data_IF_937778629577
#
_entry.id   IF_937778629577
#
_cell.length_a   1.000
_cell.length_b   1.000
_cell.length_c   1.000
_cell.angle_alpha   90.00
_cell.angle_beta   90.00
_cell.angle_gamma   90.00
#
_symmetry.space_group_name_H-M   'P 1'
#
loop_
_entity.id
_entity.type
_entity.pdbx_description
1 polymer ?
#
# COMPACT_ATOMS: atom_id res chain seq x y z
N UNK A 1 -1.54 13.71 13.69
CA UNK A 1 -0.27 14.81 13.75
C UNK A 1 -0.14 16.20 12.66
N UNK A 2 -0.86 15.73 11.54
CA UNK A 2 -0.92 16.71 10.51
C UNK A 2 -2.12 17.49 10.57
N UNK A 3 -3.04 16.21 11.03
CA UNK A 3 -4.59 16.76 12.06
C UNK A 3 -4.44 17.97 12.64
N UNK A 4 -3.25 17.97 13.87
CA UNK A 4 -3.35 19.05 14.72
C UNK A 4 -3.23 20.46 14.39
N UNK A 5 -2.82 21.21 13.11
CA UNK A 5 -2.17 22.09 12.56
C UNK A 5 -3.03 22.51 11.78
N UNK A 6 -3.64 21.89 11.22
CA UNK A 6 -4.85 22.16 10.11
C UNK A 6 -5.16 23.37 10.33
N UNK A 7 -5.53 24.18 10.91
CA UNK A 7 -5.96 25.48 11.75
C UNK A 7 -4.56 26.76 11.27
N UNK A 8 -3.22 26.13 10.79
CA UNK A 8 -2.39 27.10 10.87
C UNK A 8 -1.90 26.50 9.49
N UNK A 9 -2.62 27.21 8.47
CA UNK A 9 -1.42 27.45 7.35
C UNK A 9 -0.21 27.04 7.24
N UNK A 10 0.60 28.10 8.03
CA UNK A 10 1.86 28.31 7.84
C UNK A 10 2.68 27.18 8.44
N UNK A 11 2.16 26.62 9.75
CA UNK A 11 2.85 25.39 10.40
C UNK A 11 2.83 24.29 9.42
N UNK A 12 1.40 24.30 9.06
CA UNK A 12 0.89 22.87 8.36
C UNK A 12 1.92 22.82 7.15
N UNK A 13 1.72 23.76 6.37
CA UNK A 13 3.05 24.10 4.88
C UNK A 13 4.61 23.58 5.53
N UNK A 14 4.62 23.87 6.34
CA UNK A 14 6.42 23.48 7.07
C UNK A 14 6.82 22.52 7.23
N UNK A 15 5.48 21.72 7.99
CA UNK A 15 5.23 20.24 8.29
C UNK A 15 5.02 19.51 7.06
N UNK A 16 4.34 19.98 6.06
CA UNK A 16 4.05 19.04 4.85
C UNK A 16 5.31 19.37 3.76
N UNK A 17 6.08 19.76 4.02
CA UNK A 17 7.70 20.30 3.27
C UNK A 17 8.51 19.42 3.78
N UNK A 18 9.21 19.49 5.18
CA UNK A 18 9.95 19.24 5.87
C UNK A 18 9.26 17.37 5.98
N UNK A 19 8.37 16.79 5.79
CA UNK A 19 7.86 15.38 5.53
C UNK A 19 7.93 14.98 4.78
N UNK A 20 7.63 15.29 3.35
CA UNK A 20 8.36 14.92 1.97
C UNK A 20 9.72 14.96 1.97
N UNK A 21 10.23 15.99 2.70
CA UNK A 21 11.66 15.98 2.91
C UNK A 21 12.20 14.44 3.13
N UNK A 22 11.71 14.36 4.77
CA UNK A 22 12.44 13.34 5.45
C UNK A 22 12.18 11.73 4.91
N UNK A 23 10.70 11.75 4.38
CA UNK A 23 10.18 10.99 3.79
C UNK A 23 10.80 10.37 2.98
N UNK A 24 11.06 10.78 1.88
CA UNK A 24 12.04 10.78 0.60
C UNK A 24 13.49 10.48 0.91
N UNK A 25 14.27 11.17 1.83
CA UNK A 25 15.18 10.36 2.64
C UNK A 25 15.51 9.50 2.88
N UNK A 26 14.32 8.75 3.94
CA UNK A 26 14.59 7.92 4.63
C UNK A 26 14.07 6.48 3.39
N UNK A 27 13.00 6.69 2.47
CA UNK A 27 12.76 6.10 1.36
C UNK A 27 13.72 5.59 0.42
N UNK A 28 14.76 6.61 -0.07
CA UNK A 28 15.97 6.44 -0.81
C UNK A 28 17.07 5.77 -0.09
N UNK A 29 17.35 5.96 1.31
CA UNK A 29 18.40 5.38 2.20
C UNK A 29 18.04 3.69 2.09
N UNK A 30 16.53 3.33 2.83
CA UNK A 30 16.66 1.91 2.56
C UNK A 30 16.04 1.25 1.54
N UNK A 31 15.41 1.93 0.21
CA UNK A 31 15.50 1.44 -0.57
C UNK A 31 17.32 1.17 -1.77
N UNK A 32 18.13 1.90 -1.64
CA UNK A 32 19.45 1.86 -1.95
C UNK A 32 19.89 0.45 -0.92
N UNK A 33 19.69 0.52 0.41
CA UNK A 33 20.38 -0.45 1.04
C UNK A 33 19.32 -1.88 0.90
N UNK A 34 18.41 -2.11 0.57
CA UNK A 34 17.47 -2.89 -0.03
C UNK A 34 18.23 -3.70 -1.66
N UNK A 35 18.24 -2.38 -2.29
CA UNK A 35 19.17 -2.89 -3.64
C UNK A 35 20.25 -3.63 -3.37
N UNK A 36 21.03 -3.05 -3.00
CA UNK A 36 22.10 -3.20 -2.35
C UNK A 36 22.32 -4.74 -1.99
N UNK A 37 21.06 -5.18 -1.17
CA UNK A 37 21.25 -6.49 -0.44
C UNK A 37 20.24 -7.47 -0.99
N UNK A 38 19.64 -6.77 -2.50
CA UNK A 38 18.96 -7.64 -3.25
C UNK A 38 18.79 -9.31 -2.95
N UNK A 39 20.39 -9.69 -3.50
CA UNK A 39 20.48 -10.78 -3.83
C UNK A 39 20.88 -11.81 -2.29
N UNK A 40 21.32 -11.52 -1.72
CA UNK A 40 21.39 -12.27 -0.29
C UNK A 40 20.01 -12.40 0.59
N UNK A 41 19.04 -11.19 0.10
CA UNK A 41 18.18 -11.32 0.72
C UNK A 41 17.09 -12.65 0.00
N UNK A 42 17.27 -12.44 -1.28
CA UNK A 42 16.16 -13.34 -2.15
C UNK A 42 17.03 -14.27 -1.78
N UNK A 43 17.61 -14.70 -2.05
CA UNK A 43 18.56 -16.08 -1.66
C UNK A 43 18.37 -16.88 -0.39
N UNK A 44 18.25 -15.64 0.75
CA UNK A 44 17.58 -16.35 1.94
C UNK A 44 16.00 -16.65 1.91
N UNK A 45 15.37 -16.26 1.14
CA UNK A 45 14.35 -16.57 0.90
C UNK A 45 13.70 -17.73 0.30
N UNK A 46 14.77 -18.62 0.12
CA UNK A 46 15.07 -19.85 -0.82
C UNK A 46 14.33 -20.35 -2.25
N UNK A 47 14.02 -19.20 -3.07
CA UNK A 47 13.38 -19.00 -4.18
C UNK A 47 14.13 -19.67 -5.09
N UNK A 48 13.16 -20.15 -6.16
CA UNK A 48 13.95 -20.95 -6.87
C UNK A 48 15.04 -20.49 -8.04
N UNK A 49 16.30 -21.00 -7.83
CA UNK A 49 17.66 -21.20 -8.66
C UNK A 49 17.10 -20.45 -9.83
N UNK A 50 16.35 -20.79 -10.92
CA UNK A 50 16.35 -20.45 -12.09
C UNK A 50 15.61 -18.72 -12.43
N UNK A 51 14.67 -18.47 -11.07
CA UNK A 51 13.88 -17.41 -11.10
C UNK A 51 15.10 -16.05 -10.47
N UNK A 52 16.02 -16.89 -9.75
CA UNK A 52 16.65 -15.93 -8.38
C UNK A 52 17.33 -14.75 -9.42
N UNK A 53 17.90 -14.59 -10.40
CA UNK A 53 18.87 -13.87 -10.95
C UNK A 53 17.51 -12.45 -11.67
N UNK A 54 16.61 -12.96 -12.13
CA UNK A 54 15.28 -12.18 -12.59
C UNK A 54 14.42 -11.27 -11.33
N UNK A 55 14.21 -12.12 -10.46
CA UNK A 55 13.65 -11.37 -9.28
C UNK A 55 14.38 -10.98 -8.53
N UNK A 56 16.16 -10.70 -8.59
CA UNK A 56 17.43 -9.77 -7.97
C UNK A 56 16.71 -8.73 -8.83
N UNK A 57 16.95 -8.94 -10.51
CA UNK A 57 16.84 -7.24 -11.17
C UNK A 57 15.46 -6.75 -10.67
N UNK A 58 14.74 -7.88 -10.75
CA UNK A 58 13.01 -6.86 -10.70
C UNK A 58 13.20 -6.23 -9.31
N UNK A 59 13.56 -6.94 -8.42
CA UNK A 59 13.71 -5.70 -7.08
C UNK A 59 14.19 -4.22 -7.78
N UNK A 60 15.43 -4.91 -7.64
CA UNK A 60 16.44 -3.57 -8.05
C UNK A 60 16.00 -2.35 -8.58
N UNK A 61 14.78 -2.75 -9.79
CA UNK A 61 14.25 -1.90 -10.31
C UNK A 61 12.83 -1.33 -9.79
N UNK A 62 11.93 -2.08 -8.80
CA UNK A 62 11.25 -1.80 -8.15
C UNK A 62 11.74 -0.71 -6.87
N UNK A 63 13.00 -0.84 -6.48
CA UNK A 63 13.27 -0.17 -5.67
C UNK A 63 13.66 0.98 -6.05
N UNK A 64 13.56 1.58 -7.39
CA UNK A 64 13.66 2.66 -7.66
C UNK A 64 12.37 3.68 -7.77
N UNK A 65 11.17 3.03 -7.89
CA UNK A 65 9.99 3.51 -7.78
C UNK A 65 9.39 3.83 -6.10
N UNK A 66 9.74 3.43 -4.99
CA UNK A 66 9.31 3.47 -3.75
C UNK A 66 9.58 4.99 -3.73
N UNK A 67 10.88 5.86 -3.75
CA UNK A 67 10.67 7.23 -3.39
C UNK A 67 9.87 7.64 -3.54
N UNK A 68 9.33 7.41 -4.91
CA UNK A 68 8.14 8.50 -5.87
C UNK A 68 6.70 7.84 -5.37
N UNK A 69 6.39 6.71 -5.01
CA UNK A 69 5.67 5.89 -4.40
C UNK A 69 5.44 6.78 -3.05
N UNK A 70 6.22 6.72 -2.12
CA UNK A 70 6.58 7.03 -0.50
C UNK A 70 5.51 8.35 -0.73
N UNK A 71 6.18 9.50 -1.58
CA UNK A 71 5.35 10.83 -1.74
C UNK A 71 4.12 11.02 -2.10
N UNK A 72 3.68 9.91 -2.79
CA UNK A 72 1.95 10.19 -3.50
C UNK A 72 1.26 9.42 -2.14
N UNK A 73 2.12 8.46 -1.71
CA UNK A 73 1.07 7.68 -0.07
C UNK A 73 1.28 9.20 0.45
N UNK A 74 2.31 9.71 0.62
CA UNK A 74 2.30 10.89 1.96
C UNK A 74 1.44 12.14 2.07
N UNK A 75 1.17 12.22 0.37
CA UNK A 75 0.53 13.41 -0.17
C UNK A 75 -1.30 12.90 -0.30
N UNK A 76 -1.51 12.12 -0.39
CA UNK A 76 -2.73 11.05 -0.23
C UNK A 76 -3.11 11.47 0.96
N UNK A 77 -2.18 10.90 2.12
CA UNK A 77 -2.92 11.51 3.26
C UNK A 77 -3.23 12.94 3.64
N UNK A 78 -2.73 13.48 3.52
CA UNK A 78 -2.66 14.66 3.30
C UNK A 78 -4.30 15.31 3.18
N UNK A 79 -4.19 15.10 1.30
CA UNK A 79 -5.44 15.21 0.55
C UNK A 79 -6.62 14.53 1.58
N UNK A 80 -6.44 12.84 1.84
CA UNK A 80 -7.37 12.72 2.79
C UNK A 80 -8.10 13.62 4.11
N UNK A 81 -6.90 13.92 4.92
CA UNK A 81 -6.93 15.52 6.05
C UNK A 81 -7.66 16.22 5.67
N UNK A 82 -7.30 16.69 4.70
CA UNK A 82 -8.08 18.07 3.83
C UNK A 82 -9.37 17.94 3.72
N UNK A 83 -9.87 16.59 3.22
CA UNK A 83 -10.82 16.15 2.06
C UNK A 83 -11.57 16.56 0.99
N UNK A 84 -9.56 16.38 0.25
CA UNK A 84 -9.75 16.97 -1.10
C UNK A 84 -10.00 15.61 -1.94
N UNK A 85 -11.42 15.16 -1.48
CA UNK A 85 -11.63 13.56 -1.96
C UNK A 85 -11.48 13.86 -4.00
N UNK A 86 -11.93 14.80 -4.43
CA UNK A 86 -11.89 14.96 -6.44
C UNK A 86 -10.11 14.24 -6.47
N UNK A 87 -8.94 15.33 -5.99
CA UNK A 87 -7.64 14.73 -6.32
C UNK A 87 -7.59 13.42 -5.52
N UNK A 88 -7.97 12.79 -4.45
CA UNK A 88 -7.81 10.91 -4.39
C UNK A 88 -8.11 9.95 -5.76
N UNK A 89 -9.22 10.87 -6.05
CA UNK A 89 -10.38 10.27 -6.89
C UNK A 89 -9.14 10.12 -8.55
N UNK A 90 -8.87 11.38 -8.40
CA UNK A 90 -7.94 11.93 -9.95
C UNK A 90 -6.84 10.67 -9.71
N UNK A 91 -5.49 10.67 -8.50
CA UNK A 91 -4.66 9.62 -8.34
C UNK A 91 -5.17 8.54 -8.89
N UNK A 92 -6.01 8.00 -8.36
CA UNK A 92 -6.80 6.39 -8.58
C UNK A 92 -7.19 6.62 -10.09
N UNK A 93 -7.79 7.00 -10.34
CA UNK A 93 -8.34 7.08 -11.74
C UNK A 93 -7.12 7.34 -12.81
N UNK A 94 -5.85 8.29 -12.59
CA UNK A 94 -4.06 8.10 -13.50
C UNK A 94 -3.66 6.92 -13.35
N UNK A 95 -3.66 6.61 -12.00
CA UNK A 95 -2.97 5.04 -11.58
C UNK A 95 -3.64 4.28 -12.46
N UNK A 96 -5.07 3.87 -12.79
CA UNK A 96 -5.70 2.66 -13.37
C UNK A 96 -5.20 2.85 -15.11
N UNK A 97 -5.43 3.99 -15.16
CA UNK A 97 -5.37 4.02 -16.66
C UNK A 97 -3.68 4.16 -17.26
N UNK A 98 -2.72 4.80 -16.60
CA UNK A 98 -1.49 4.14 -16.41
C UNK A 98 -1.23 3.11 -16.64
N UNK A 99 -1.39 2.31 -15.83
CA UNK A 99 -1.40 0.68 -15.79
C UNK A 99 -2.23 -0.23 -16.44
N UNK A 100 -3.12 0.36 -17.26
CA UNK A 100 -3.48 -0.38 -18.56
C UNK A 100 -2.78 -0.07 -19.71
N UNK A 101 -2.43 1.29 -19.75
CA UNK A 101 -1.44 1.72 -20.61
C UNK A 101 -0.19 1.69 -21.06
N UNK A 102 0.60 1.03 -19.87
CA UNK A 102 1.93 0.51 -19.64
C UNK A 102 1.84 -1.16 -19.75
N UNK A 103 1.18 -1.53 -19.03
CA UNK A 103 0.84 -3.15 -19.28
C UNK A 103 1.18 -3.70 -20.80
N UNK A 104 -0.37 -3.13 -20.87
CA UNK A 104 -0.52 -3.15 -22.53
C UNK A 104 0.52 -2.91 -23.76
N UNK A 105 1.71 -2.09 -23.18
CA UNK A 105 2.72 -1.62 -24.28
C UNK A 105 3.75 -2.36 -23.34
N UNK A 106 4.13 -2.78 -22.32
CA UNK A 106 5.16 -3.71 -21.56
C UNK A 106 4.89 -5.09 -21.66
N UNK A 107 4.03 -5.97 -21.62
CA UNK A 107 3.43 -7.20 -21.15
C UNK A 107 3.00 -7.46 -22.56
N UNK A 108 2.00 -7.24 -23.13
CA UNK A 108 1.19 -7.58 -24.60
C UNK A 108 2.29 -8.12 -25.50
N UNK A 109 1.39 -9.59 -25.85
CA UNK A 109 2.24 -9.84 -27.35
C UNK A 109 1.79 -9.30 -28.51
N UNK A 110 1.02 -7.79 -28.51
CA UNK A 110 1.40 -7.00 -29.64
C UNK A 110 2.98 -6.81 -30.53
N UNK A 111 2.72 -6.75 -31.46
CA UNK A 111 3.52 -6.23 -32.42
C UNK A 111 4.48 -5.15 -32.06
N UNK A 112 3.71 -4.57 -31.31
CA UNK A 112 4.57 -2.67 -31.38
C UNK A 112 5.42 -3.13 -29.69
N UNK A 113 5.13 -4.21 -29.16
CA UNK A 113 5.33 -4.36 -27.49
C UNK A 113 7.23 -4.73 -27.48
N UNK A 114 7.55 -4.12 -26.36
CA UNK A 114 8.55 -4.21 -25.87
C UNK A 114 8.92 -5.96 -25.68
N UNK A 115 8.10 -6.97 -24.93
CA UNK A 115 7.76 -8.37 -24.58
C UNK A 115 9.44 -7.94 -23.60
N UNK A 116 9.36 -7.05 -22.24
CA UNK A 116 10.00 -7.25 -21.01
C UNK A 116 10.30 -7.81 -19.76
N UNK A 117 9.30 -8.68 -20.17
CA UNK A 117 8.52 -9.88 -18.77
C UNK A 117 8.02 -9.07 -18.07
N UNK A 118 8.59 -9.74 -17.25
CA UNK A 118 8.24 -9.24 -15.45
C UNK A 118 9.09 -7.51 -15.23
N UNK A 119 9.97 -7.82 -15.63
CA UNK A 119 10.76 -6.00 -15.28
C UNK A 119 9.82 -5.05 -16.18
N UNK A 120 8.89 -5.31 -17.50
CA UNK A 120 8.01 -4.16 -17.90
C UNK A 120 7.54 -3.45 -17.00
N UNK A 121 6.72 -4.94 -15.81
CA UNK A 121 5.99 -4.50 -15.21
C UNK A 121 6.58 -3.21 -13.86
N UNK A 122 8.14 -3.24 -13.70
CA UNK A 122 8.94 -2.48 -12.37
C UNK A 122 8.92 -1.30 -13.27
N UNK A 123 8.95 -1.00 -14.67
CA UNK A 123 9.17 0.59 -15.31
C UNK A 123 8.00 0.73 -15.40
N UNK A 124 6.75 0.06 -15.78
CA UNK A 124 5.37 0.56 -15.56
C UNK A 124 5.59 1.24 -14.56
N UNK A 125 5.89 0.87 -12.89
CA UNK A 125 5.59 1.30 -11.74
C UNK A 125 6.32 2.69 -11.04
N UNK A 126 7.66 2.71 -12.47
CA UNK A 126 8.44 3.72 -12.05
C UNK A 126 7.82 4.83 -12.72
N UNK A 127 7.20 4.76 -14.46
CA UNK A 127 6.68 5.33 -15.23
C UNK A 127 5.45 6.03 -14.30
N UNK A 128 4.55 5.42 -14.08
CA UNK A 128 3.37 6.12 -13.01
C UNK A 128 3.16 6.24 -11.86
N UNK A 129 4.40 6.06 -10.98
CA UNK A 129 4.68 6.54 -9.75
C UNK A 129 5.32 8.02 -10.16
N UNK A 130 6.23 8.38 -11.15
CA UNK A 130 6.93 9.57 -11.07
C UNK A 130 5.71 10.42 -11.90
N UNK A 131 4.42 10.10 -12.69
CA UNK A 131 3.88 11.02 -13.25
C UNK A 131 2.94 11.08 -12.23
N UNK A 132 2.34 10.69 -11.31
CA UNK A 132 1.67 10.91 -10.35
C UNK A 132 2.28 11.73 -9.14
N UNK A 133 3.53 11.47 -8.93
CA UNK A 133 4.26 12.47 -8.34
C UNK A 133 5.03 13.48 -8.78
N UNK A 134 4.84 13.87 -9.72
CA UNK A 134 4.73 15.20 -10.40
C UNK A 134 2.94 15.85 -10.24
N UNK A 135 2.30 15.19 -10.30
CA UNK A 135 0.70 15.83 -10.20
C UNK A 135 0.59 16.43 -9.05
N UNK A 136 1.07 15.48 -8.21
CA UNK A 136 0.63 15.98 -6.78
C UNK A 136 1.78 16.84 -6.01
N UNK A 137 2.56 17.03 -6.50
CA UNK A 137 3.82 18.13 -6.05
C UNK A 137 2.89 19.30 -6.89
N UNK A 138 2.60 19.51 -7.99
CA UNK A 138 1.69 20.51 -8.63
C UNK A 138 0.65 21.28 -8.17
N UNK A 139 -0.33 19.94 -7.33
CA UNK A 139 -0.89 20.38 -6.64
C UNK A 139 -1.22 20.87 -5.50
N UNK A 140 -0.52 20.29 -4.71
CA UNK A 140 0.16 20.76 -3.20
C UNK A 140 1.24 22.56 -3.80
N UNK A 141 1.34 22.84 -4.81
CA UNK A 141 2.28 24.14 -5.03
C UNK A 141 0.67 24.64 -4.92
N UNK A 142 0.08 24.52 -6.15
CA UNK A 142 -1.13 25.57 -6.24
C UNK A 142 -2.53 25.49 -5.23
N UNK A 143 -2.37 24.25 -4.45
CA UNK A 143 -3.43 24.80 -2.78
C UNK A 143 -2.32 25.31 -2.21
N UNK A 144 -1.45 25.47 -2.04
CA UNK A 144 -0.68 26.30 -0.83
C UNK A 144 -0.16 27.37 -1.35
N UNK A 145 -0.30 28.41 -2.51
CA UNK A 145 0.23 29.18 -3.33
C UNK A 145 1.42 29.47 -3.44
N UNK A 146 2.11 28.36 -3.24
CA UNK A 146 3.41 28.29 -2.58
C UNK A 146 4.48 27.77 -4.09
N UNK A 147 5.54 28.41 -4.54
CA UNK A 147 6.61 28.56 -5.42
C UNK A 147 7.65 27.05 -5.21
N UNK A 148 8.15 26.32 -6.17
CA UNK A 148 9.38 25.07 -6.03
C UNK A 148 9.80 25.63 -5.05
N UNK A 149 10.87 26.85 -5.38
CA UNK A 149 12.25 27.19 -4.81
C UNK A 149 11.90 27.57 -3.06
N UNK A 150 10.34 27.84 -2.76
CA UNK A 150 9.99 28.11 -1.51
C UNK A 150 9.85 26.71 -0.40
N UNK A 151 9.45 25.47 -1.38
CA UNK A 151 9.39 24.23 -0.56
C UNK A 151 11.15 24.17 0.28
N UNK A 152 11.87 24.50 -0.45
CA UNK A 152 13.12 24.22 0.13
C UNK A 152 13.61 25.42 1.52
N UNK A 153 13.05 26.12 1.78
CA UNK A 153 13.10 27.57 2.13
C UNK A 153 12.61 28.01 3.43
N UNK A 154 13.47 28.37 4.81
CA UNK A 154 12.93 28.03 6.02
C UNK A 154 12.02 27.21 6.85
N UNK A 155 13.31 25.29 6.72
CA UNK A 155 12.45 24.61 7.13
C UNK A 155 12.48 24.61 8.49
N UNK A 156 11.32 24.35 9.69
CA UNK A 156 11.70 23.82 10.87
C UNK A 156 11.37 22.51 11.09
N UNK A 157 12.26 21.46 12.03
CA UNK A 157 12.46 20.33 12.23
C UNK A 157 11.57 20.23 13.96
N UNK A 158 11.52 21.24 14.71
CA UNK A 158 11.13 20.97 15.60
C UNK A 158 10.29 19.92 16.06
N UNK A 159 9.09 19.81 15.45
CA UNK A 159 7.35 18.75 15.47
C UNK A 159 8.81 17.08 15.44
N UNK A 160 9.14 17.07 14.66
CA UNK A 160 10.29 15.47 14.25
C UNK A 160 10.89 14.99 15.40
N UNK A 161 11.35 15.75 16.43
CA UNK A 161 11.49 15.11 17.58
C UNK A 161 10.44 14.82 18.77
N UNK A 162 9.02 14.73 18.39
CA UNK A 162 7.72 14.46 19.33
C UNK A 162 7.28 13.24 17.77
N UNK A 163 7.38 13.36 16.92
CA UNK A 163 7.03 12.85 16.02
C UNK A 163 8.32 11.30 15.72
N UNK A 164 9.29 11.38 16.11
CA UNK A 164 10.31 10.41 15.89
C UNK A 164 10.23 9.15 17.06
N UNK A 165 9.77 9.54 17.82
CA UNK A 165 9.75 8.29 19.21
C UNK A 165 8.68 7.66 18.45
N UNK A 166 7.17 8.23 18.17
CA UNK A 166 6.02 7.92 18.20
C UNK A 166 5.99 7.14 16.82
N UNK A 167 6.93 7.76 15.42
CA UNK A 167 7.28 6.45 14.56
C UNK A 167 8.52 5.52 14.87
N UNK A 168 9.12 5.50 15.49
CA UNK A 168 9.79 4.48 15.88
C UNK A 168 9.47 3.49 16.20
N UNK A 169 8.59 4.05 17.29
CA UNK A 169 7.81 2.28 17.82
C UNK A 169 6.70 1.69 16.91
N UNK A 170 5.76 2.98 15.71
CA UNK A 170 5.08 2.31 15.15
C UNK A 170 5.93 1.48 13.77
N UNK A 171 7.27 1.83 13.52
CA UNK A 171 8.25 1.39 12.34
C UNK A 171 8.66 0.18 13.08
N UNK A 172 9.33 0.00 14.69
CA UNK A 172 9.60 -1.55 14.99
C UNK A 172 8.55 -1.99 14.80
N UNK A 173 7.32 -1.88 15.37
CA UNK A 173 6.19 -3.07 15.28
C UNK A 173 5.76 -3.10 13.83
N UNK A 174 6.18 -2.58 12.96
CA UNK A 174 5.83 -2.74 11.46
C UNK A 174 6.91 -3.67 10.78
N UNK A 175 8.20 -3.17 11.36
CA UNK A 175 9.10 -3.90 11.17
C UNK A 175 8.93 -5.80 11.76
N UNK A 176 8.63 -5.72 13.12
CA UNK A 176 8.67 -7.13 13.50
C UNK A 176 7.88 -7.90 12.82
N UNK A 177 6.75 -7.38 12.58
CA UNK A 177 5.52 -8.23 12.00
C UNK A 177 5.99 -8.22 10.75
N UNK A 178 6.62 -7.79 10.25
CA UNK A 178 7.05 -7.57 8.71
C UNK A 178 7.73 -9.11 8.53
N UNK A 179 9.09 -8.99 9.21
CA UNK A 179 9.71 -9.70 9.56
C UNK A 179 9.31 -11.47 10.18
N UNK A 180 8.54 -11.18 10.92
CA UNK A 180 7.80 -12.73 11.09
C UNK A 180 6.85 -12.97 10.07
N UNK A 181 6.42 -12.24 8.86
CA UNK A 181 5.47 -12.66 8.28
C UNK A 181 6.03 -13.25 6.72
N UNK A 182 7.50 -12.77 6.64
CA UNK A 182 8.84 -12.84 5.83
C UNK A 182 9.23 -14.08 5.97
N UNK A 183 9.53 -14.27 7.42
CA UNK A 183 10.07 -16.01 7.65
C UNK A 183 9.44 -16.51 8.05
N UNK A 184 7.98 -16.69 8.61
CA UNK A 184 7.47 -18.13 8.69
C UNK A 184 6.21 -18.03 7.49
N UNK A 185 6.30 -17.45 6.84
CA UNK A 185 5.28 -17.41 5.85
C UNK A 185 5.53 -17.35 4.56
N UNK A 186 6.15 -16.64 4.25
CA UNK A 186 6.97 -16.10 2.56
C UNK A 186 7.99 -17.53 1.86
N UNK A 187 8.92 -17.41 3.62
CA UNK A 187 10.01 -18.43 3.08
C UNK A 187 9.34 -19.65 3.57
N UNK A 188 8.31 -20.27 4.40
CA UNK A 188 8.12 -21.58 4.54
C UNK A 188 7.25 -22.09 3.02
N UNK A 189 6.26 -21.00 2.45
CA UNK A 189 5.59 -21.32 1.35
C UNK A 189 7.06 -21.74 0.17
N UNK A 190 7.70 -20.81 0.18
CA UNK A 190 8.73 -21.00 -0.92
C UNK A 190 9.44 -22.33 -0.81
N UNK A 191 9.64 -22.92 0.68
CA UNK A 191 10.30 -23.98 0.64
C UNK A 191 9.07 -25.54 0.34
N UNK A 192 8.08 -25.03 1.07
CA UNK A 192 7.31 -26.25 0.63
C UNK A 192 6.87 -26.17 -0.74
N UNK A 193 7.21 -25.22 -1.92
CA UNK A 193 6.25 -25.19 -3.22
C UNK A 193 4.99 -25.31 -3.21
N UNK A 194 4.08 -25.17 -2.15
CA UNK A 194 2.96 -24.88 -2.75
C UNK A 194 2.47 -23.27 -2.41
N UNK A 195 3.78 -22.62 -3.34
CA UNK A 195 3.48 -21.07 -3.40
C UNK A 195 1.97 -20.30 -4.05
N UNK A 196 2.17 -21.08 -5.30
CA UNK A 196 1.07 -20.82 -6.29
C UNK A 196 -0.39 -20.92 -5.52
N UNK A 197 -1.15 -21.62 -4.97
CA UNK A 197 -1.73 -22.25 -4.31
C UNK A 197 -2.23 -21.36 -2.54
N UNK A 198 -1.12 -20.99 -1.90
CA UNK A 198 -1.28 -20.31 -1.30
C UNK A 198 -1.91 -18.73 -1.62
N UNK A 199 -1.20 -18.12 -2.42
CA UNK A 199 -1.26 -16.89 -3.18
C UNK A 199 -2.51 -16.63 -3.60
N UNK A 200 -3.18 -17.54 -4.18
CA UNK A 200 -4.54 -17.33 -4.54
C UNK A 200 -5.57 -17.39 -3.65
N UNK A 201 -5.41 -18.21 -2.66
CA UNK A 201 -5.80 -18.24 -1.30
C UNK A 201 -5.86 -16.72 -0.41
N UNK A 202 -4.89 -16.22 -0.68
CA UNK A 202 -4.38 -14.65 0.11
C UNK A 202 -5.25 -13.59 -0.89
N UNK A 203 -4.51 -13.85 -2.07
CA UNK A 203 -5.34 -12.73 -2.90
C UNK A 203 -6.77 -12.85 -3.21
N UNK A 204 -7.43 -13.55 -2.62
CA UNK A 204 -9.32 -13.59 -2.68
C UNK A 204 -9.67 -13.15 -0.85
N UNK A 205 -8.78 -13.63 -0.29
CA UNK A 205 -8.35 -12.76 1.28
C UNK A 205 -9.22 -11.10 1.17
N UNK A 206 -7.06 -10.68 0.44
CA UNK A 206 -7.23 -9.29 0.41
C UNK A 206 -8.01 -8.59 -0.79
N UNK A 207 -8.28 -8.80 -2.05
CA UNK A 207 -9.14 -8.05 -3.11
C UNK A 207 -10.51 -8.73 -2.84
N UNK A 208 -11.12 -9.48 -1.99
CA UNK A 208 -12.69 -9.18 -1.81
C UNK A 208 -13.01 -9.37 -0.74
N UNK A 209 -12.44 -10.20 0.63
CA UNK A 209 -12.77 -10.21 1.82
C UNK A 209 -12.36 -9.03 2.39
N UNK A 210 -11.06 -8.46 2.28
CA UNK A 210 -10.87 -7.24 2.96
C UNK A 210 -11.15 -5.96 1.91
N UNK A 211 -11.96 -6.03 1.15
CA UNK A 211 -11.93 -4.63 0.21
C UNK A 211 -13.18 -3.94 1.03
N UNK A 212 -14.12 -4.53 1.76
CA UNK A 212 -15.30 -4.06 2.49
C UNK A 212 -14.35 -3.12 4.27
N UNK A 213 -13.27 -3.93 4.61
CA UNK A 213 -12.67 -3.46 5.43
C UNK A 213 -11.89 -2.06 5.51
N UNK A 214 -10.88 -1.93 4.47
CA UNK A 214 -10.48 -1.19 4.51
C UNK A 214 -10.36 0.29 4.47
N UNK A 215 -11.31 0.44 3.39
CA UNK A 215 -12.20 2.02 3.30
C UNK A 215 -12.34 2.15 4.65
N UNK A 216 -13.52 1.42 5.23
CA UNK A 216 -14.07 1.62 6.61
C UNK A 216 -12.88 1.92 7.20
N UNK A 217 -11.67 1.25 7.34
CA UNK A 217 -10.69 1.89 8.62
C UNK A 217 -10.28 3.29 8.11
N UNK A 218 -10.33 3.27 7.00
CA UNK A 218 -9.57 4.78 6.38
C UNK A 218 -10.63 5.63 6.74
N UNK A 219 -11.81 5.71 6.15
CA UNK A 219 -13.30 6.76 7.04
C UNK A 219 -13.18 7.07 8.77
N UNK A 220 -12.67 5.53 9.57
CA UNK A 220 -12.38 5.96 10.66
C UNK A 220 -11.38 6.77 11.23
N UNK A 221 -9.87 6.50 10.39
CA UNK A 221 -8.83 7.36 10.68
C UNK A 221 -9.38 8.94 10.22
N UNK A 222 -10.11 8.91 9.20
CA UNK A 222 -10.44 10.60 9.07
C UNK A 222 -11.07 11.17 9.88
N UNK A 223 -12.18 10.61 10.40
CA UNK A 223 -13.23 10.92 11.56
C UNK A 223 -12.51 10.91 12.99
N UNK A 224 -11.52 10.25 13.00
CA UNK A 224 -10.70 10.36 14.36
C UNK A 224 -9.41 11.62 14.26
N UNK A 225 -9.36 12.01 12.98
CA UNK A 225 -7.69 12.40 12.88
C UNK A 225 -8.40 14.61 12.25
N UNK A 226 -9.62 14.53 12.30
CA UNK A 226 -9.67 15.72 11.58
C UNK A 226 -11.01 15.90 12.89
N UNK A 227 -10.32 16.91 13.97
CA UNK A 227 -10.82 17.41 14.87
C UNK A 227 -11.76 18.39 15.00
N UNK A 228 -12.70 18.11 13.90
CA UNK A 228 -13.61 19.21 13.34
C UNK A 228 -15.06 18.83 13.76
N UNK A 229 -15.35 18.30 14.34
CA UNK A 229 -16.90 18.58 14.86
C UNK A 229 -16.87 18.39 16.09
N UNK A 230 -17.60 19.51 16.83
CA UNK A 230 -17.37 19.39 18.49
C UNK A 230 -18.78 18.82 19.18
N UNK A 231 -19.23 18.08 18.08
CA UNK A 231 -20.81 17.52 18.57
C UNK A 231 -21.17 16.22 18.50
N UNK A 232 -20.23 15.39 18.28
CA UNK A 232 -20.29 14.02 18.17
C UNK A 232 -19.85 13.39 19.26
N UNK A 233 -20.03 12.46 19.90
CA UNK A 233 -19.62 11.67 21.05
C UNK A 233 -18.53 10.77 20.16
N UNK A 234 -17.55 10.71 20.31
CA UNK A 234 -16.35 9.40 19.93
C UNK A 234 -16.97 8.09 19.96
N UNK A 235 -17.44 7.84 21.37
CA UNK A 235 -18.04 6.73 21.56
C UNK A 235 -19.13 6.38 20.69
N UNK A 236 -19.95 7.07 19.99
CA UNK A 236 -20.97 6.39 19.61
C UNK A 236 -20.80 6.46 18.10
N UNK A 237 -19.72 7.07 17.56
CA UNK A 237 -19.25 6.74 16.00
C UNK A 237 -18.29 5.46 16.31
N UNK A 238 -17.31 5.23 17.44
CA UNK A 238 -16.48 4.13 17.50
C UNK A 238 -17.50 2.97 17.27
N UNK A 239 -18.41 3.03 18.40
CA UNK A 239 -19.88 1.86 18.61
C UNK A 239 -20.72 1.65 17.02
N UNK A 240 -20.38 2.21 16.03
CA UNK A 240 -21.27 2.43 14.82
C UNK A 240 -20.48 1.58 13.69
N UNK A 241 -18.98 1.81 14.20
CA UNK A 241 -17.93 1.03 13.27
C UNK A 241 -17.77 0.12 13.56
N UNK A 242 -17.58 -0.34 15.26
CA UNK A 242 -17.75 -1.64 16.05
C UNK A 242 -18.78 -2.85 14.79
N UNK A 243 -20.57 -2.03 15.24
CA UNK A 243 -21.19 -2.99 14.65
C UNK A 243 -20.78 -3.17 13.18
N UNK A 244 -20.93 -2.47 12.21
CA UNK A 244 -20.75 -2.36 10.70
C UNK A 244 -19.64 -3.58 10.61
N UNK A 245 -18.66 -3.72 11.40
CA UNK A 245 -17.70 -4.79 11.65
C UNK A 245 -18.18 -5.60 11.73
N UNK A 246 -18.88 -5.99 13.00
CA UNK A 246 -19.44 -7.21 13.33
C UNK A 246 -20.29 -7.84 12.08
N UNK A 247 -21.36 -6.62 11.33
CA UNK A 247 -22.09 -7.28 10.30
C UNK A 247 -21.12 -7.62 8.76
N UNK A 248 -20.04 -7.01 8.27
CA UNK A 248 -19.34 -7.64 7.84
C UNK A 248 -18.84 -8.72 7.79
N UNK A 249 -18.36 -9.55 9.12
CA UNK A 249 -17.87 -10.43 9.85
C UNK A 249 -19.00 -11.57 9.22
N UNK A 250 -20.34 -11.17 9.71
CA UNK A 250 -21.19 -12.30 9.58
C UNK A 250 -21.47 -12.32 8.08
N UNK A 251 -21.36 -11.36 7.60
CA UNK A 251 -21.71 -11.49 5.65
C UNK A 251 -20.55 -12.41 5.18
N UNK A 252 -19.55 -12.35 5.78
CA UNK A 252 -18.54 -13.44 5.41
C UNK A 252 -18.96 -14.93 5.62
N UNK A 253 -19.28 -15.07 6.79
CA UNK A 253 -19.84 -16.55 7.18
C UNK A 253 -20.96 -16.92 6.04
N UNK A 254 -21.41 -15.80 5.85
CA UNK A 254 -23.08 -16.40 5.07
C UNK A 254 -22.44 -16.49 3.81
N UNK A 255 -21.19 -16.06 3.05
CA UNK A 255 -20.97 -16.16 1.74
C UNK A 255 -19.91 -17.08 1.58
N UNK A 256 -19.51 -17.90 2.69
CA UNK A 256 -18.89 -19.16 2.63
C UNK A 256 -19.07 -20.00 1.61
N UNK A 257 -20.64 -20.63 1.39
CA UNK A 257 -21.18 -21.32 0.09
C UNK A 257 -20.85 -20.88 -0.94
N UNK A 258 -20.96 -19.88 -1.35
CA UNK A 258 -20.29 -19.53 -2.75
C UNK A 258 -18.97 -19.08 -2.93
N UNK A 259 -18.09 -19.30 -2.16
CA UNK A 259 -17.08 -19.16 -2.44
C UNK A 259 -16.35 -19.78 -3.50
N UNK A 260 -16.55 -21.28 -3.28
CA UNK A 260 -16.59 -22.74 -4.26
C UNK A 260 -16.59 -22.02 -5.57
N UNK A 261 -17.69 -21.99 -5.92
CA UNK A 261 -17.89 -21.72 -7.25
C UNK A 261 -17.64 -20.36 -7.77
N UNK A 262 -17.25 -19.51 -6.99
CA UNK A 262 -16.25 -18.18 -7.03
C UNK A 262 -15.39 -18.15 -7.48
N UNK A 263 -14.53 -19.14 -6.96
CA UNK A 263 -12.93 -19.71 -7.19
C UNK A 263 -12.82 -20.11 -8.39
N UNK A 264 -13.65 -21.33 -8.72
CA UNK A 264 -13.87 -22.05 -9.86
C UNK A 264 -14.13 -21.07 -11.36
N UNK A 265 -15.23 -20.26 -11.01
CA UNK A 265 -15.66 -19.61 -12.07
C UNK A 265 -15.09 -17.94 -12.44
N UNK A 266 -14.90 -17.37 -11.50
CA UNK A 266 -14.47 -15.98 -11.72
C UNK A 266 -12.71 -16.18 -11.21
N UNK A 267 -12.29 -16.64 -10.24
CA UNK A 267 -11.13 -16.89 -10.42
C UNK A 267 -10.15 -17.63 -11.46
N UNK A 268 -11.00 -18.66 -12.52
CA UNK A 268 -10.37 -19.36 -13.25
C UNK A 268 -9.13 -20.47 -12.37
N UNK A 269 -9.45 -20.88 -11.10
CA UNK A 269 -8.43 -21.84 -10.93
C UNK A 269 -9.07 -24.15 -11.09
N UNK A 270 -7.81 -24.32 -11.49
CA UNK A 270 -8.00 -25.65 -11.75
C UNK A 270 -8.71 -26.46 -10.27
N UNK A 271 -10.06 -27.18 -11.31
CA UNK A 271 -10.62 -28.04 -10.49
C UNK A 271 -10.06 -29.07 -9.33
N UNK A 272 -8.54 -28.94 -9.90
CA UNK A 272 -7.77 -29.93 -8.14
C UNK A 272 -7.00 -29.32 -7.33
N UNK A 273 -7.13 -27.49 -7.39
CA UNK A 273 -6.69 -26.60 -6.66
C UNK A 273 -7.34 -26.13 -5.83
N UNK A 274 -9.17 -25.84 -6.16
CA UNK A 274 -9.93 -25.20 -5.95
C UNK A 274 -10.80 -25.94 -4.32
N UNK A 275 -10.40 -27.14 -3.99
CA UNK A 275 -10.63 -27.52 -2.95
C UNK A 275 -9.89 -27.76 -1.30
N UNK A 276 -8.48 -27.65 -2.04
CA UNK A 276 -7.15 -27.09 -1.40
C UNK A 276 -6.97 -25.70 -1.27
N UNK A 277 -7.38 -24.36 -2.18
CA UNK A 277 -7.34 -23.38 -1.68
C UNK A 277 -8.55 -22.63 -1.00
N UNK A 278 -9.52 -23.60 -0.69
CA UNK A 278 -10.99 -23.25 -0.51
C UNK A 278 -10.50 -23.27 1.36
N UNK A 279 -9.78 -24.78 1.99
CA UNK A 279 -9.49 -25.05 2.84
C UNK A 279 -8.51 -24.22 3.52
N UNK A 280 -7.57 -23.59 2.62
CA UNK A 280 -6.96 -22.99 2.98
C UNK A 280 -7.08 -21.35 3.42
N UNK A 281 -7.89 -20.90 2.95
CA UNK A 281 -9.13 -19.36 2.72
C UNK A 281 -9.79 -19.92 4.04
N UNK A 282 -10.50 -20.72 4.39
CA UNK A 282 -11.36 -20.97 5.99
C UNK A 282 -9.90 -20.75 7.20
N UNK A 283 -8.92 -21.40 7.10
CA UNK A 283 -7.66 -21.80 8.06
C UNK A 283 -7.15 -20.13 8.31
N UNK A 284 -7.48 -19.14 6.90
CA UNK A 284 -6.94 -18.04 7.18
C UNK A 284 -7.69 -17.30 7.72
N UNK A 285 -8.49 -17.28 7.25
CA UNK A 285 -9.73 -15.94 7.95
C UNK A 285 -10.06 -15.61 8.74
N UNK A 286 -9.76 -16.07 9.97
CA UNK A 286 -10.08 -16.07 11.56
C UNK A 286 -8.87 -15.15 11.84
N UNK A 287 -7.33 -15.29 11.36
CA UNK A 287 -6.04 -15.17 11.51
C UNK A 287 -6.89 -13.45 11.08
N UNK A 288 -6.80 -13.23 9.77
CA UNK A 288 -7.26 -11.60 9.28
C UNK A 288 -8.47 -11.27 9.96
N UNK A 289 -9.68 -12.18 10.39
CA UNK A 289 -10.31 -11.06 11.14
C UNK A 289 -10.34 -10.27 12.54
N UNK A 290 -9.39 -11.24 13.36
CA UNK A 290 -8.43 -10.51 14.68
C UNK A 290 -7.46 -9.58 14.36
N UNK A 291 -6.92 -9.21 12.99
CA UNK A 291 -5.43 -8.46 12.78
C UNK A 291 -5.80 -6.89 12.74
N UNK A 292 -7.78 -6.88 12.32
CA UNK A 292 -7.62 -4.84 12.14
C UNK A 292 -8.75 -4.41 12.98
#
# INVERSE_FOLDING_TARGET
>A
MIGVTIHDENETRNRVKTGILFTVVVHIVFSAIIAAAAYPLVQFMAQDVELLDETVRYIRLEMAAIPCSSVVQFVNVVFTLYQWQFHIYSILAMRLILSILLDTFFLSSFHFSLQLGVNGIAYGNIITNGVITIYCIIILLVKFRTTCQSLFSKMSFSWMKKWGSVGFYSGLDSFVRNLFYTLCVVRMMNVISEQGTYWLANEFIWNWLLLAYLPLSDVLKQDTGASTSPVINHRLKTAGYMILTIIIGLLWCVTVPAWKPFLKTVMNIPENDVDLVFHLILILMPAYSCSW
#
